data_IF_872794061458
#
_entry.id   IF_872794061458
#
_cell.length_a   1.000
_cell.length_b   1.000
_cell.length_c   1.000
_cell.angle_alpha   90.00
_cell.angle_beta   90.00
_cell.angle_gamma   90.00
#
_symmetry.space_group_name_H-M   'P 1'
#
loop_
_entity.id
_entity.type
_entity.pdbx_description
1 polymer ?
#
# COMPACT_ATOMS: atom_id res chain seq x y z
N UNK A 1 0.38 38.96 -35.24
CA UNK A 1 -0.82 37.99 -35.28
C UNK A 1 -0.13 36.76 -33.76
N UNK A 2 -0.34 37.51 -32.49
CA UNK A 2 -0.01 36.54 -31.66
C UNK A 2 -0.67 35.41 -31.67
N UNK A 3 -0.67 34.29 -31.65
CA UNK A 3 -1.18 33.01 -31.13
C UNK A 3 -0.79 32.46 -30.00
N UNK A 4 -2.37 32.08 -29.49
CA UNK A 4 -2.49 31.77 -27.96
C UNK A 4 -1.01 30.56 -27.96
N UNK A 5 -0.25 30.44 -26.42
CA UNK A 5 -0.08 29.32 -26.03
C UNK A 5 -0.52 29.63 -24.61
N UNK A 6 -1.58 28.92 -24.58
CA UNK A 6 -2.39 28.74 -23.18
C UNK A 6 -2.05 27.37 -23.07
N UNK A 7 -1.52 26.71 -22.21
CA UNK A 7 -1.22 26.22 -21.10
C UNK A 7 -1.31 24.59 -21.41
N UNK A 8 -0.64 23.86 -21.52
CA UNK A 8 -0.54 22.32 -21.52
C UNK A 8 0.40 21.97 -20.16
N UNK A 9 0.19 22.90 -18.99
CA UNK A 9 0.15 22.49 -17.79
C UNK A 9 -0.71 21.59 -16.83
N UNK A 10 -1.65 21.57 -17.14
CA UNK A 10 -2.96 21.16 -16.77
C UNK A 10 -3.16 19.43 -16.80
N UNK A 11 -2.89 19.10 -17.62
CA UNK A 11 -2.97 17.90 -18.37
C UNK A 11 -2.28 16.30 -17.36
N UNK A 12 -1.01 16.95 -17.27
CA UNK A 12 0.59 15.57 -16.60
C UNK A 12 -0.42 16.44 -15.17
N UNK A 13 -0.65 17.64 -14.77
CA UNK A 13 -1.00 17.07 -13.22
C UNK A 13 -2.40 16.62 -13.20
N UNK A 14 -3.12 16.67 -13.71
CA UNK A 14 -4.37 15.75 -13.35
C UNK A 14 -4.04 14.62 -13.57
N UNK A 15 -3.32 13.82 -14.35
CA UNK A 15 -3.06 12.82 -14.69
C UNK A 15 -1.88 11.96 -13.24
N UNK A 16 -0.91 12.92 -12.76
CA UNK A 16 -0.27 12.94 -11.31
C UNK A 16 -1.31 12.57 -10.58
N UNK A 17 -2.69 13.57 -10.44
CA UNK A 17 -3.29 13.65 -9.29
C UNK A 17 -4.27 12.31 -9.83
N UNK A 18 -4.81 12.05 -10.61
CA UNK A 18 -5.40 10.62 -10.56
C UNK A 18 -4.83 9.21 -10.50
N UNK A 19 -3.48 9.24 -10.71
CA UNK A 19 -2.82 8.30 -10.28
C UNK A 19 -2.74 8.09 -8.69
N UNK A 20 -2.82 9.62 -8.07
CA UNK A 20 -2.54 9.89 -7.15
C UNK A 20 -3.87 9.20 -6.23
N UNK A 21 -5.18 9.62 -6.66
CA UNK A 21 -6.62 9.20 -6.58
C UNK A 21 -6.53 7.78 -6.87
N UNK A 22 -5.94 6.99 -7.72
CA UNK A 22 -6.18 5.42 -8.05
C UNK A 22 -5.54 4.36 -6.66
N UNK A 23 -4.25 5.31 -6.63
CA UNK A 23 -3.71 4.63 -4.97
C UNK A 23 -4.03 4.52 -4.03
N UNK A 24 -5.51 5.88 -4.04
CA UNK A 24 -6.09 6.00 -2.74
C UNK A 24 -7.26 5.19 -3.19
N UNK A 25 -7.84 4.57 -3.60
CA UNK A 25 -9.41 3.50 -3.31
C UNK A 25 -9.26 2.68 -2.41
N UNK A 26 -9.09 3.05 -1.12
CA UNK A 26 -9.92 1.90 -0.31
C UNK A 26 -9.50 0.97 0.70
N UNK A 27 -9.33 0.72 1.89
CA UNK A 27 -9.25 -0.12 3.37
C UNK A 27 -8.36 -1.14 2.96
N UNK A 28 -7.09 -1.08 3.80
CA UNK A 28 -6.82 -1.08 4.94
C UNK A 28 -5.85 -0.07 5.73
N UNK A 29 -5.99 0.32 7.13
CA UNK A 29 -5.77 1.01 8.13
C UNK A 29 -6.19 2.66 7.49
N UNK A 30 -6.92 2.82 8.24
CA UNK A 30 -7.58 4.41 8.24
C UNK A 30 -6.20 4.61 8.94
N UNK A 31 -5.41 6.07 7.75
CA UNK A 31 -4.35 6.71 8.68
C UNK A 31 -5.01 8.00 9.61
N UNK A 32 -4.95 7.17 10.57
CA UNK A 32 -5.58 8.16 11.97
C UNK A 32 -4.95 8.86 12.55
N UNK A 33 -3.76 8.88 12.16
CA UNK A 33 -2.24 9.91 13.26
C UNK A 33 -1.49 10.11 11.60
N UNK A 34 -2.16 10.76 10.57
CA UNK A 34 -1.76 11.09 9.05
C UNK A 34 0.04 10.58 8.85
N UNK A 35 -0.09 9.11 8.83
CA UNK A 35 1.39 8.77 8.92
C UNK A 35 1.51 8.36 6.75
N UNK A 36 0.10 7.68 6.42
CA UNK A 36 0.00 7.34 5.49
C UNK A 36 1.07 7.74 4.29
N UNK A 37 1.61 8.99 3.67
CA UNK A 37 2.58 9.76 2.98
C UNK A 37 3.95 9.04 3.49
N UNK A 38 4.45 9.18 4.86
CA UNK A 38 5.39 8.12 5.18
C UNK A 38 5.51 6.80 4.28
N UNK A 39 4.34 5.94 4.83
CA UNK A 39 4.09 4.62 4.69
C UNK A 39 4.24 4.59 3.24
N UNK A 40 3.77 5.01 2.10
CA UNK A 40 3.35 5.11 1.09
C UNK A 40 5.19 6.12 0.10
N UNK A 41 5.68 6.87 0.86
CA UNK A 41 6.86 6.47 0.35
C UNK A 41 7.93 5.72 0.23
N UNK A 42 7.83 4.94 1.30
CA UNK A 42 8.82 3.72 1.69
C UNK A 42 8.88 2.45 1.15
N UNK A 43 6.94 2.44 0.99
CA UNK A 43 6.57 1.65 0.22
C UNK A 43 7.17 1.34 -1.37
N UNK A 44 6.85 2.55 -1.97
CA UNK A 44 6.92 2.79 -3.30
C UNK A 44 8.63 2.87 -3.41
N UNK A 45 9.51 3.27 -2.87
CA UNK A 45 10.89 2.89 -2.24
C UNK A 45 11.76 1.60 -2.14
N UNK A 46 10.72 0.66 -1.64
CA UNK A 46 11.39 -0.72 -1.76
C UNK A 46 10.38 -1.95 -2.56
N UNK A 47 8.72 -1.51 -3.05
CA UNK A 47 8.13 -1.81 -3.98
C UNK A 47 7.36 -1.56 -4.82
N UNK A 48 7.83 -0.59 -5.68
CA UNK A 48 7.41 0.20 -7.21
C UNK A 48 6.37 -0.83 -8.04
N UNK A 49 5.34 -0.03 -8.06
CA UNK A 49 3.88 -0.37 -8.94
C UNK A 49 3.38 -1.71 -8.19
N UNK A 50 3.64 -2.02 -6.95
CA UNK A 50 2.13 -1.90 -5.89
C UNK A 50 1.03 -1.46 -4.97
N UNK A 51 -0.12 -2.39 -4.63
CA UNK A 51 -0.48 -1.23 -3.99
C UNK A 51 -1.28 -3.09 -2.69
N UNK A 52 -1.92 -2.04 -1.41
CA UNK A 52 -2.13 -2.93 -0.31
C UNK A 52 -3.65 -4.13 -1.49
N UNK A 53 -4.44 -3.17 -2.22
CA UNK A 53 -5.25 -4.34 -2.68
C UNK A 53 -4.95 -4.99 -3.69
N UNK A 54 -3.83 -5.05 -4.40
CA UNK A 54 -3.53 -6.33 -4.95
C UNK A 54 -3.61 -7.59 -4.22
N UNK A 55 -3.77 -8.76 -5.41
CA UNK A 55 -4.04 -10.25 -4.60
C UNK A 55 -2.92 -10.81 -5.82
N UNK A 56 -2.84 -11.35 -6.81
CA UNK A 56 -1.97 -11.99 -7.80
C UNK A 56 -1.20 -11.36 -8.84
N UNK A 57 0.24 -12.20 -9.17
CA UNK A 57 1.16 -10.99 -9.64
C UNK A 57 0.50 -11.35 -11.49
N UNK A 58 -0.26 -11.79 -12.05
CA UNK A 58 -0.86 -12.64 -12.79
C UNK A 58 -1.46 -11.44 -13.52
N UNK A 59 -2.29 -10.91 -12.93
CA UNK A 59 -3.22 -9.79 -13.19
C UNK A 59 -2.47 -8.70 -13.79
N UNK A 60 -1.14 -8.49 -13.29
CA UNK A 60 0.05 -7.72 -14.63
C UNK A 60 -0.13 -7.97 -15.83
N UNK A 61 -0.70 -9.08 -16.69
CA UNK A 61 -0.61 -9.31 -17.35
C UNK A 61 -2.10 -9.98 -18.12
N UNK A 62 -3.19 -9.85 -17.27
CA UNK A 62 -4.45 -10.06 -17.36
C UNK A 62 -5.12 -9.10 -18.04
N UNK A 63 -5.01 -7.80 -17.45
CA UNK A 63 -5.33 -6.55 -17.61
C UNK A 63 -4.64 -6.10 -19.16
N UNK A 64 -3.41 -6.16 -19.48
CA UNK A 64 -3.12 -5.92 -20.59
C UNK A 64 -3.69 -6.48 -21.39
N UNK A 65 -4.38 -7.89 -22.03
CA UNK A 65 -4.37 -8.79 -22.68
C UNK A 65 -6.03 -8.16 -23.03
N UNK A 66 -6.77 -8.20 -21.92
CA UNK A 66 -8.04 -7.92 -22.01
C UNK A 66 -8.61 -6.58 -22.56
N UNK A 67 -7.80 -5.31 -22.62
CA UNK A 67 -8.07 -4.54 -23.12
C UNK A 67 -7.24 -4.22 -24.59
N UNK A 68 -6.39 -5.34 -25.18
CA UNK A 68 -5.82 -5.61 -25.99
C UNK A 68 -7.47 -6.19 -26.90
N UNK A 69 -7.37 -7.08 -26.48
CA UNK A 69 -9.05 -8.43 -26.66
C UNK A 69 -9.81 -6.67 -27.36
N UNK A 70 -10.48 -5.62 -26.36
CA UNK A 70 -11.09 -4.87 -26.02
C UNK A 70 -10.94 -3.72 -27.28
N UNK A 71 -9.84 -3.32 -27.69
CA UNK A 71 -9.32 -2.05 -28.45
C UNK A 71 -9.28 -3.16 -29.90
N UNK A 72 -9.27 -4.14 -29.94
CA UNK A 72 -9.64 -4.91 -31.25
C UNK A 72 -11.56 -5.04 -31.59
N UNK A 73 -11.85 -5.30 -30.43
CA UNK A 73 -13.62 -5.14 -30.54
C UNK A 73 -13.88 -3.74 -31.06
N UNK A 74 -13.16 -2.78 -31.31
CA UNK A 74 -13.96 -1.52 -31.06
C UNK A 74 -13.85 -0.56 -29.90
N UNK A 75 -12.92 -0.83 -28.87
CA UNK A 75 -12.25 0.11 -28.02
C UNK A 75 -13.28 0.89 -26.91
N UNK A 76 -14.62 -0.41 -26.56
CA UNK A 76 -15.51 0.01 -25.87
C UNK A 76 -15.01 0.02 -24.53
N UNK A 77 -15.65 0.89 -23.56
CA UNK A 77 -15.35 0.74 -21.89
C UNK A 77 -16.12 -0.49 -22.04
N UNK A 78 -17.31 -0.94 -22.07
CA UNK A 78 -18.32 -1.53 -21.77
C UNK A 78 -17.86 -3.22 -22.03
N UNK A 79 -17.02 -3.15 -22.93
CA UNK A 79 -16.39 -4.53 -23.71
C UNK A 79 -15.50 -5.40 -22.66
N UNK A 80 -14.40 -3.93 -22.49
CA UNK A 80 -13.22 -3.99 -21.45
C UNK A 80 -13.97 -4.82 -20.13
N UNK A 81 -14.89 -3.96 -19.41
CA UNK A 81 -15.80 -4.54 -18.35
C UNK A 81 -16.24 -5.72 -18.34
N UNK A 82 -17.06 -6.37 -19.52
CA UNK A 82 -17.58 -8.07 -19.54
C UNK A 82 -15.94 -8.82 -19.61
N UNK A 83 -15.32 -8.35 -20.31
CA UNK A 83 -13.73 -9.33 -20.34
C UNK A 83 -13.10 -9.44 -19.14
N UNK A 84 -13.32 -8.42 -18.03
CA UNK A 84 -12.56 -8.51 -17.44
C UNK A 84 -13.87 -9.56 -16.12
N UNK A 85 -15.17 -9.15 -16.46
CA UNK A 85 -16.03 -10.23 -15.52
C UNK A 85 -16.38 -11.78 -15.84
N UNK A 86 -16.13 -11.47 -17.30
CA UNK A 86 -15.81 -13.49 -17.56
C UNK A 86 -14.03 -13.34 -17.21
N UNK A 87 -13.37 -12.81 -16.96
CA UNK A 87 -12.18 -13.41 -16.72
C UNK A 87 -12.22 -14.47 -15.32
N UNK A 88 -13.28 -14.06 -14.45
CA UNK A 88 -13.51 -13.69 -13.28
C UNK A 88 -14.03 -15.09 -13.25
N UNK A 89 -14.91 -15.52 -14.03
CA UNK A 89 -15.65 -16.94 -14.23
C UNK A 89 -14.66 -17.62 -14.96
N UNK A 90 -13.78 -17.83 -15.77
CA UNK A 90 -12.56 -18.22 -16.22
C UNK A 90 -11.08 -18.61 -15.12
N UNK A 91 -11.07 -18.03 -14.10
CA UNK A 91 -10.22 -17.85 -12.72
C UNK A 91 -10.98 -19.27 -12.06
N UNK A 92 -12.42 -19.21 -11.53
CA UNK A 92 -13.48 -20.20 -11.08
C UNK A 92 -13.33 -21.70 -11.54
N UNK A 93 -13.12 -21.39 -13.22
CA UNK A 93 -13.03 -22.63 -13.94
C UNK A 93 -11.70 -23.30 -14.07
N UNK A 94 -10.74 -22.33 -13.67
CA UNK A 94 -9.59 -22.65 -13.45
C UNK A 94 -9.15 -23.46 -12.34
N UNK A 95 -9.90 -23.55 -11.48
CA UNK A 95 -9.64 -23.59 -9.97
C UNK A 95 -9.56 -22.65 -9.02
N UNK A 96 -9.39 -21.71 -9.45
CA UNK A 96 -8.96 -20.65 -8.16
C UNK A 96 -9.99 -20.22 -7.90
N UNK A 97 -9.93 -20.27 -6.29
CA UNK A 97 -10.94 -19.79 -4.90
C UNK A 97 -10.97 -18.30 -4.03
N UNK A 98 -9.22 -18.13 -4.02
CA UNK A 98 -9.11 -17.66 -3.26
C UNK A 98 -8.10 -16.36 -4.06
N UNK A 99 -8.37 -14.83 -3.75
CA UNK A 99 -7.65 -13.95 -4.38
C UNK A 99 -8.11 -13.20 -5.55
N UNK A 100 -9.30 -13.95 -6.24
CA UNK A 100 -10.05 -13.62 -7.34
C UNK A 100 -10.82 -12.38 -6.81
N UNK A 101 -10.14 -10.96 -7.52
CA UNK A 101 -10.81 -9.56 -7.80
C UNK A 101 -12.31 -10.45 -8.20
N UNK A 102 -13.05 -9.71 -6.98
CA UNK A 102 -14.52 -9.49 -7.27
C UNK A 102 -15.49 -11.08 -6.93
N UNK A 103 -14.69 -11.64 -6.66
CA UNK A 103 -15.61 -13.19 -6.14
C UNK A 103 -16.71 -13.21 -5.73
N UNK A 104 -16.97 -11.83 -4.53
CA UNK A 104 -18.29 -12.03 -3.65
C UNK A 104 -19.24 -10.77 -4.56
N UNK A 105 -19.28 -10.30 -5.74
CA UNK A 105 -19.56 -9.08 -6.26
C UNK A 105 -20.13 -9.45 -7.97
N UNK A 106 -19.54 -10.49 -8.50
CA UNK A 106 -19.93 -10.69 -9.83
C UNK A 106 -20.59 -9.02 -10.74
N UNK A 107 -21.80 -8.68 -11.52
CA UNK A 107 -21.87 -8.07 -12.24
C UNK A 107 -22.19 -6.77 -11.14
N UNK A 108 -21.94 -6.79 -9.96
CA UNK A 108 -21.91 -5.41 -9.08
C UNK A 108 -21.18 -5.01 -8.44
N UNK A 109 -19.67 -5.83 -9.18
CA UNK A 109 -18.25 -4.93 -8.73
C UNK A 109 -18.30 -3.78 -8.32
N UNK A 110 -17.59 -3.48 -7.61
CA UNK A 110 -17.19 -1.79 -7.28
C UNK A 110 -15.96 -1.77 -7.82
N UNK A 111 -14.74 -2.49 -8.08
CA UNK A 111 -13.41 -2.30 -8.48
C UNK A 111 -13.34 -4.15 -8.85
N UNK A 112 -12.92 -3.47 -10.50
CA UNK A 112 -12.65 -4.65 -11.32
C UNK A 112 -11.00 -4.97 -11.46
N UNK A 113 -10.35 -5.46 -12.01
CA UNK A 113 -8.81 -5.90 -11.65
C UNK A 113 -7.98 -4.56 -12.19
N UNK A 114 -8.77 -4.07 -13.66
CA UNK A 114 -8.45 -2.56 -13.88
C UNK A 114 -8.15 -1.62 -12.71
N UNK A 115 -8.96 -1.37 -11.90
CA UNK A 115 -9.09 -0.49 -10.94
C UNK A 115 -7.69 -0.48 -9.94
N UNK A 116 -7.23 -1.84 -9.43
CA UNK A 116 -6.63 -2.44 -9.07
C UNK A 116 -4.84 -1.98 -9.53
N UNK A 117 -5.06 -2.69 -10.83
CA UNK A 117 -3.16 -2.51 -11.54
C UNK A 117 -3.12 -1.78 -11.98
N UNK A 118 -3.82 -0.44 -12.60
CA UNK A 118 -3.25 0.53 -13.42
C UNK A 118 -2.26 1.04 -13.25
N UNK A 119 -2.12 2.16 -11.96
CA UNK A 119 -0.94 2.32 -11.71
C UNK A 119 0.15 1.64 -11.46
N UNK A 120 0.35 0.12 -11.25
CA UNK A 120 1.16 -0.53 -11.19
C UNK A 120 1.93 -1.28 -12.62
N UNK A 121 1.21 -1.17 -13.49
CA UNK A 121 1.21 -1.42 -14.89
C UNK A 121 2.25 -0.13 -15.90
N UNK A 122 2.21 1.00 -15.19
CA UNK A 122 2.81 1.65 -15.59
C UNK A 122 4.14 2.56 -14.90
N UNK A 123 4.09 1.99 -13.63
CA UNK A 123 5.03 2.26 -12.75
C UNK A 123 6.12 1.23 -12.86
N UNK A 124 5.43 0.25 -13.45
CA UNK A 124 6.64 -1.12 -13.89
C UNK A 124 6.83 -1.31 -15.50
N UNK A 125 6.26 0.22 -16.32
CA UNK A 125 6.40 0.26 -17.39
C UNK A 125 5.75 -0.75 -18.05
N UNK A 126 4.89 -2.04 -17.92
CA UNK A 126 4.24 -2.70 -18.55
C UNK A 126 3.07 -2.01 -19.52
N UNK A 127 2.76 -1.02 -19.43
CA UNK A 127 1.93 0.23 -19.79
C UNK A 127 3.08 1.08 -20.08
N UNK A 128 2.90 1.63 -21.24
CA UNK A 128 4.14 2.61 -21.83
C UNK A 128 3.81 4.27 -21.91
N UNK A 129 2.26 4.25 -22.00
CA UNK A 129 1.70 5.46 -22.58
C UNK A 129 0.82 5.94 -21.47
N UNK A 130 1.22 6.68 -20.75
CA UNK A 130 0.42 7.75 -19.71
C UNK A 130 -1.11 8.19 -19.79
N UNK A 131 -2.16 7.12 -19.33
CA UNK A 131 -3.53 7.72 -20.00
C UNK A 131 -4.21 6.70 -18.87
N UNK A 132 -5.72 7.27 -18.63
CA UNK A 132 -6.68 6.68 -18.53
C UNK A 132 -6.80 5.41 -19.26
N UNK A 133 -7.57 4.47 -18.61
CA UNK A 133 -8.41 3.42 -18.92
C UNK A 133 -9.19 3.72 -20.64
N UNK A 134 -10.07 4.91 -20.55
CA UNK A 134 -10.74 5.20 -21.54
C UNK A 134 -9.59 5.75 -22.90
N UNK A 135 -8.63 6.12 -22.69
CA UNK A 135 -7.67 6.99 -23.53
C UNK A 135 -7.09 5.46 -24.21
N UNK A 136 -6.63 4.91 -23.55
CA UNK A 136 -6.05 3.22 -23.87
C UNK A 136 -6.66 2.65 -24.51
N UNK A 137 -8.30 2.96 -24.40
CA UNK A 137 -8.97 1.99 -25.16
C UNK A 137 -9.46 2.61 -26.43
N UNK A 138 -9.51 3.96 -26.48
CA UNK A 138 -9.97 4.96 -27.84
C UNK A 138 -8.62 4.49 -28.67
N UNK A 139 -7.37 4.63 -27.91
CA UNK A 139 -5.82 4.63 -28.89
C UNK A 139 -5.86 2.74 -29.79
N UNK A 140 -6.92 2.07 -29.75
CA UNK A 140 -6.98 0.74 -30.32
C UNK A 140 -5.85 -0.30 -29.98
N UNK A 141 -5.22 -0.88 -30.56
CA UNK A 141 -3.91 -1.83 -30.48
C UNK A 141 -2.49 -0.92 -31.06
N UNK A 142 -2.85 0.72 -30.83
CA UNK A 142 -1.27 0.95 -31.72
C UNK A 142 -0.27 0.74 -30.90
N UNK A 143 0.72 0.29 -31.51
CA UNK A 143 2.20 -0.12 -31.60
C UNK A 143 2.46 1.35 -30.33
N UNK A 144 3.30 0.48 -29.53
CA UNK A 144 3.92 1.21 -28.19
C UNK A 144 3.07 2.00 -26.91
N UNK A 145 1.91 1.14 -26.81
CA UNK A 145 0.93 1.41 -25.96
C UNK A 145 1.31 0.51 -24.45
N UNK A 146 1.68 -0.84 -24.66
CA UNK A 146 1.94 -1.57 -24.23
C UNK A 146 3.61 -2.26 -24.58
N UNK A 147 4.48 -2.52 -23.29
CA UNK A 147 5.90 -2.82 -23.26
C UNK A 147 6.35 -4.02 -24.68
N UNK A 148 7.20 -3.92 -25.48
CA UNK A 148 7.69 -4.79 -26.12
C UNK A 148 8.28 -5.83 -25.85
N UNK A 149 7.68 -7.40 -26.16
CA UNK A 149 7.71 -8.21 -25.41
C UNK A 149 7.02 -8.82 -24.59
N UNK A 150 5.54 -7.96 -24.00
CA UNK A 150 4.46 -8.80 -23.38
C UNK A 150 3.60 -10.01 -24.23
N UNK A 151 3.94 -10.72 -23.40
CA UNK A 151 3.64 -12.39 -23.86
C UNK A 151 2.03 -12.03 -24.28
N UNK A 152 2.04 -13.46 -25.36
CA UNK A 152 1.14 -13.34 -26.01
C UNK A 152 -0.37 -14.09 -24.68
N UNK A 153 -1.55 -13.30 -25.02
CA UNK A 153 -2.61 -14.13 -24.38
C UNK A 153 -2.77 -15.73 -24.61
N UNK A 154 -2.62 -16.68 -23.49
CA UNK A 154 -3.36 -18.38 -23.76
C UNK A 154 -4.76 -17.93 -24.71
N UNK A 155 -5.24 -18.46 -25.20
CA UNK A 155 -6.37 -19.12 -26.29
C UNK A 155 -7.48 -19.35 -25.56
N UNK A 156 -7.16 -19.87 -24.40
CA UNK A 156 -8.59 -19.98 -23.71
C UNK A 156 -8.72 -19.15 -22.13
N UNK A 157 -8.01 -18.27 -22.08
CA UNK A 157 -7.88 -16.61 -20.53
C UNK A 157 -9.44 -16.57 -20.80
N UNK A 158 -10.94 -16.86 -21.62
CA UNK A 158 -11.72 -16.77 -20.96
C UNK A 158 -12.69 -17.63 -20.89
N UNK A 159 -12.30 -18.84 -20.88
CA UNK A 159 -12.75 -20.20 -20.92
C UNK A 159 -12.29 -20.85 -19.58
N UNK A 160 -10.92 -21.11 -19.32
CA UNK A 160 -9.87 -21.02 -17.59
C UNK A 160 -8.93 -20.52 -17.86
N UNK A 161 -8.81 -19.86 -16.53
CA UNK A 161 -7.35 -19.02 -16.17
C UNK A 161 -7.02 -19.58 -15.09
N UNK A 162 -6.07 -19.40 -14.56
CA UNK A 162 -5.51 -19.80 -13.42
C UNK A 162 -4.31 -18.75 -13.02
N UNK A 163 -3.61 -18.96 -11.66
CA UNK A 163 -2.70 -17.52 -11.56
C UNK A 163 -0.98 -17.95 -11.29
N UNK A 164 -1.12 -19.35 -11.91
CA UNK A 164 0.09 -19.89 -12.07
C UNK A 164 1.02 -19.20 -13.13
N UNK A 165 1.72 -18.21 -12.98
CA UNK A 165 2.82 -18.06 -14.29
C UNK A 165 3.77 -18.88 -15.25
N UNK A 166 2.98 -18.70 -16.43
CA UNK A 166 4.74 -19.57 -17.07
C UNK A 166 5.77 -18.92 -17.08
N UNK A 167 6.59 -19.69 -17.38
CA UNK A 167 8.28 -19.26 -17.14
C UNK A 167 8.35 -17.99 -17.73
N UNK A 168 8.24 -18.19 -19.25
CA UNK A 168 7.99 -17.02 -20.29
C UNK A 168 7.46 -15.15 -19.79
N UNK A 169 6.31 -15.42 -18.67
CA UNK A 169 5.61 -14.69 -17.87
C UNK A 169 6.59 -13.92 -16.74
N UNK A 170 6.66 -15.16 -16.15
CA UNK A 170 7.74 -14.88 -15.33
C UNK A 170 9.04 -14.08 -15.78
N UNK A 171 9.39 -14.34 -16.63
CA UNK A 171 10.81 -14.01 -17.16
C UNK A 171 10.19 -12.54 -17.32
N UNK A 172 9.71 -11.99 -18.02
CA UNK A 172 9.29 -10.80 -18.73
C UNK A 172 8.69 -9.81 -17.44
N UNK A 173 8.00 -10.30 -16.28
CA UNK A 173 8.17 -9.70 -15.31
C UNK A 173 9.17 -9.30 -14.40
N UNK A 174 10.13 -10.30 -14.21
CA UNK A 174 11.59 -9.90 -14.31
C UNK A 174 12.20 -9.01 -14.84
N UNK A 175 12.17 -8.97 -16.20
CA UNK A 175 12.75 -7.94 -16.97
C UNK A 175 12.20 -6.63 -16.73
N UNK A 176 10.80 -6.53 -16.51
CA UNK A 176 9.88 -5.06 -16.10
C UNK A 176 10.54 -5.15 -14.53
N UNK A 177 10.50 -5.63 -14.18
CA UNK A 177 11.38 -4.91 -12.46
C UNK A 177 12.81 -4.49 -12.80
N UNK A 178 13.65 -5.62 -13.25
CA UNK A 178 15.41 -4.78 -14.00
C UNK A 178 14.93 -3.54 -14.75
N UNK A 179 14.26 -3.59 -15.50
CA UNK A 179 14.09 -1.94 -16.09
C UNK A 179 13.46 -0.54 -15.13
N UNK A 180 12.16 -1.37 -14.70
CA UNK A 180 11.55 0.00 -14.71
C UNK A 180 11.66 0.26 -12.59
N UNK A 181 12.01 -0.67 -12.02
CA UNK A 181 12.35 -1.07 -10.91
C UNK A 181 14.18 -0.90 -10.61
N UNK A 182 14.59 -0.95 -11.23
CA UNK A 182 16.23 -1.20 -11.02
C UNK A 182 16.96 -1.56 -9.97
N UNK A 183 16.55 -0.22 -9.03
CA UNK A 183 16.65 -0.02 -7.75
C UNK A 183 16.57 -0.49 -6.50
N UNK A 184 15.11 -1.07 -6.70
CA UNK A 184 14.27 -1.17 -5.31
C UNK A 184 14.36 -2.70 -4.80
N UNK A 185 13.80 -2.86 -3.97
CA UNK A 185 14.23 -4.21 -3.19
C UNK A 185 13.67 -5.24 -3.94
N UNK A 186 12.44 -4.99 -4.27
CA UNK A 186 11.61 -5.68 -5.40
C UNK A 186 11.99 -6.30 -6.25
N UNK A 187 13.03 -5.78 -6.94
CA UNK A 187 13.68 -6.38 -8.24
C UNK A 187 14.95 -6.74 -7.54
N UNK A 188 15.61 -6.73 -6.75
CA UNK A 188 16.87 -7.30 -5.97
C UNK A 188 16.00 -8.98 -5.46
N UNK A 189 15.01 -8.60 -4.81
CA UNK A 189 14.54 -10.67 -4.06
C UNK A 189 13.55 -11.50 -5.67
N UNK A 190 13.06 -10.50 -6.74
CA UNK A 190 12.83 -11.30 -7.89
C UNK A 190 13.85 -11.48 -8.78
N UNK A 191 14.90 -11.33 -8.61
CA UNK A 191 16.19 -11.68 -9.86
C UNK A 191 16.69 -12.51 -8.66
N UNK A 192 17.40 -12.89 -7.55
CA UNK A 192 17.24 -13.85 -6.54
C UNK A 192 16.24 -14.86 -6.58
N UNK A 193 15.21 -14.80 -7.04
CA UNK A 193 14.32 -16.32 -7.28
C UNK A 193 13.43 -16.41 -5.03
N UNK A 194 13.53 -14.96 -4.78
CA UNK A 194 13.37 -15.31 -3.47
C UNK A 194 11.72 -15.62 -3.08
N UNK A 195 11.60 -16.78 -2.05
CA UNK A 195 10.49 -17.11 -1.85
C UNK A 195 9.79 -16.44 -0.75
N UNK A 196 10.56 -15.45 -0.10
CA UNK A 196 9.51 -14.31 0.68
C UNK A 196 9.11 -14.70 2.14
N UNK A 197 9.98 -15.64 2.59
CA UNK A 197 10.07 -16.39 3.74
C UNK A 197 10.64 -15.83 5.03
N UNK A 198 9.56 -14.23 5.05
CA UNK A 198 9.97 -14.08 6.78
C UNK A 198 8.17 -13.03 6.71
N UNK A 199 7.77 -13.02 8.09
CA UNK A 199 6.66 -12.05 8.69
C UNK A 199 6.76 -10.71 8.35
N UNK A 200 7.95 -9.88 8.23
CA UNK A 200 7.76 -8.83 8.30
C UNK A 200 9.47 -8.68 7.28
N UNK A 201 9.48 -7.08 6.43
CA UNK A 201 10.74 -7.27 5.27
C UNK A 201 11.98 -7.08 6.18
N UNK A 202 12.27 -6.68 7.39
CA UNK A 202 13.21 -6.23 8.21
C UNK A 202 13.77 -7.29 9.21
N UNK A 203 13.23 -8.54 9.14
CA UNK A 203 12.99 -10.00 9.31
C UNK A 203 13.64 -10.70 8.44
N UNK A 204 14.17 -10.35 7.34
CA UNK A 204 14.41 -11.23 6.34
C UNK A 204 16.02 -12.03 6.50
N UNK A 205 16.02 -13.51 6.06
CA UNK A 205 17.59 -13.98 6.68
C UNK A 205 18.12 -13.33 5.81
N UNK A 206 18.40 -13.02 4.37
CA UNK A 206 19.34 -12.78 3.42
C UNK A 206 19.05 -10.88 3.83
N UNK A 207 18.76 -10.45 4.45
CA UNK A 207 18.82 -9.05 4.67
C UNK A 207 20.13 -8.09 4.50
N UNK A 208 21.28 -8.79 5.10
CA UNK A 208 22.83 -8.63 5.34
C UNK A 208 23.20 -9.06 4.01
N UNK A 209 22.58 -9.60 3.02
CA UNK A 209 23.45 -9.71 1.32
C UNK A 209 22.40 -8.65 0.17
N UNK A 210 21.54 -7.87 0.82
CA UNK A 210 21.13 -6.46 0.19
C UNK A 210 22.05 -5.56 -0.53
N UNK A 211 21.65 -4.68 -1.12
CA UNK A 211 22.34 -3.54 -1.72
C UNK A 211 22.41 -2.57 -0.20
N UNK A 212 23.37 -2.09 -0.30
CA UNK A 212 23.18 -0.93 1.21
C UNK A 212 22.22 0.09 0.68
N UNK A 213 21.91 0.49 -0.46
CA UNK A 213 20.73 1.32 -0.22
C UNK A 213 19.59 0.57 0.19
N UNK A 214 18.79 -1.04 -0.21
CA UNK A 214 17.92 -1.19 0.53
C UNK A 214 18.21 -1.63 1.67
N UNK A 215 18.75 -2.05 2.26
CA UNK A 215 19.22 -2.30 3.93
C UNK A 215 18.66 -0.86 4.51
N UNK A 216 19.42 0.51 3.89
CA UNK A 216 19.48 1.85 4.43
C UNK A 216 17.61 1.97 4.19
N UNK A 217 17.00 1.62 3.37
CA UNK A 217 15.54 1.71 3.37
C UNK A 217 14.49 0.87 4.72
N UNK A 218 14.96 0.09 4.26
CA UNK A 218 14.82 -0.89 5.65
C UNK A 218 14.36 -0.83 7.04
N UNK A 219 15.85 -0.26 7.42
CA UNK A 219 16.04 -0.10 8.35
C UNK A 219 15.28 1.12 8.93
N UNK A 220 15.05 2.30 7.81
CA UNK A 220 14.08 3.49 8.13
C UNK A 220 12.81 3.28 8.48
N UNK A 221 12.24 2.31 7.55
CA UNK A 221 11.18 1.30 7.50
C UNK A 221 10.62 0.77 8.70
N UNK A 222 11.61 -0.01 9.16
CA UNK A 222 11.85 -0.73 10.41
C UNK A 222 11.60 -0.27 11.43
N UNK A 223 12.47 0.72 11.79
CA UNK A 223 12.69 1.72 12.82
C UNK A 223 11.17 3.05 13.12
N UNK A 224 10.65 3.72 12.06
CA UNK A 224 9.39 3.87 11.63
C UNK A 224 8.05 2.86 12.52
N UNK A 225 7.79 2.01 11.56
CA UNK A 225 7.05 1.06 12.00
C UNK A 225 6.98 1.02 13.52
N UNK A 226 8.07 0.37 14.18
CA UNK A 226 8.05 0.27 15.37
C UNK A 226 7.55 0.88 16.57
N UNK A 227 8.08 2.16 16.02
CA UNK A 227 8.14 3.63 16.94
C UNK A 227 7.18 4.27 16.80
N UNK A 228 6.52 4.53 15.47
CA UNK A 228 5.33 4.98 15.86
C UNK A 228 4.29 3.98 15.66
N UNK A 229 3.99 2.18 16.30
CA UNK A 229 2.94 1.08 16.67
C UNK A 229 2.60 2.10 18.02
N UNK A 230 3.81 2.20 18.85
CA UNK A 230 3.15 2.83 20.18
C UNK A 230 2.41 3.89 20.01
N UNK A 231 2.75 5.04 19.08
CA UNK A 231 1.44 5.98 19.22
C UNK A 231 0.21 5.38 18.52
N UNK A 232 0.06 4.71 17.80
CA UNK A 232 -1.17 4.25 17.25
C UNK A 232 -1.36 3.22 18.47
N UNK A 233 -1.13 2.96 19.04
CA UNK A 233 -1.51 1.61 20.59
C UNK A 233 -1.94 2.65 21.48
N UNK A 234 -1.08 3.84 21.99
CA UNK A 234 -1.93 4.63 23.15
C UNK A 234 -2.83 5.40 22.23
N UNK A 235 -2.98 6.27 20.82
CA UNK A 235 -4.43 6.54 20.34
C UNK A 235 -5.36 5.99 20.64
N UNK A 236 -4.91 4.20 20.61
CA UNK A 236 -6.61 3.47 20.99
C UNK A 236 -6.42 3.08 22.33
N UNK A 237 -5.32 3.17 23.02
CA UNK A 237 -5.64 3.13 24.78
C UNK A 237 -6.82 4.10 25.12
N UNK A 238 -6.38 5.53 24.45
CA UNK A 238 -6.81 6.65 25.21
C UNK A 238 -8.35 6.59 24.56
N UNK A 239 -8.96 6.03 23.28
CA UNK A 239 -10.26 5.95 22.96
C UNK A 239 -11.15 5.03 23.80
N UNK A 240 -10.32 3.57 24.54
CA UNK A 240 -11.05 2.86 25.17
C UNK A 240 -11.28 3.11 25.81
N UNK A 241 -9.97 4.08 26.61
CA UNK A 241 -10.49 4.60 27.95
C UNK A 241 -11.68 5.78 28.31
N UNK A 242 -11.63 6.75 27.17
CA UNK A 242 -12.42 7.32 27.01
C UNK A 242 -13.98 6.89 26.63
N UNK A 243 -14.12 5.60 25.57
CA UNK A 243 -15.60 4.87 25.90
C UNK A 243 -16.06 4.29 26.80
N UNK A 244 -14.98 3.90 27.52
CA UNK A 244 -15.56 3.39 29.11
C UNK A 244 -15.90 3.84 29.83
N UNK A 245 -15.18 5.61 30.36
CA UNK A 245 -15.44 6.84 30.65
C UNK A 245 -17.41 7.05 30.33
N UNK A 246 -17.51 7.04 29.45
CA UNK A 246 -18.89 7.43 28.57
C UNK A 246 -19.97 6.08 29.25
N UNK A 247 -19.63 5.05 29.11
CA UNK A 247 -20.75 3.83 29.30
C UNK A 247 -21.23 4.43 31.20
N UNK A 248 -20.29 4.97 32.03
CA UNK A 248 -20.55 5.17 33.13
C UNK A 248 -20.45 3.64 34.27
N UNK A 249 -20.42 2.75 33.30
CA UNK A 249 -20.13 1.36 34.01
C UNK A 249 -18.86 1.13 34.46
N UNK A 250 -18.73 0.59 35.43
CA UNK A 250 -16.77 0.18 36.58
C UNK A 250 -16.18 -1.28 35.27
N UNK A 251 -16.94 -2.20 34.47
CA UNK A 251 -16.96 -2.83 34.15
C UNK A 251 -17.82 -3.06 32.52
N UNK A 252 -16.89 -3.88 31.39
CA UNK A 252 -17.16 -4.10 30.33
C UNK A 252 -16.70 -4.03 28.86
N UNK A 253 -17.02 -3.97 27.87
CA UNK A 253 -15.99 -4.47 26.86
C UNK A 253 -15.01 -3.05 26.54
N UNK A 254 -15.33 -2.06 26.47
CA UNK A 254 -14.55 -0.83 26.87
C UNK A 254 -13.38 -0.76 27.74
N UNK A 255 -13.50 -1.61 28.75
CA UNK A 255 -12.87 -1.69 30.08
C UNK A 255 -11.54 -2.43 29.87
N UNK A 256 -12.29 -3.72 29.35
CA UNK A 256 -10.91 -5.25 29.14
C UNK A 256 -10.31 -4.94 27.49
N UNK A 257 -10.98 -3.15 26.82
CA UNK A 257 -9.78 -3.20 25.76
C UNK A 257 -9.34 -2.23 26.29
N UNK A 258 -9.41 -1.42 27.04
CA UNK A 258 -8.42 -0.67 27.50
C UNK A 258 -7.24 -1.14 28.22
N UNK A 259 -7.66 -2.73 29.03
CA UNK A 259 -6.90 -3.30 29.82
C UNK A 259 -5.59 -3.92 28.49
N UNK A 260 -6.18 -4.04 27.58
CA UNK A 260 -5.48 -4.91 26.48
C UNK A 260 -4.45 -3.78 25.88
N UNK A 261 -5.31 -2.50 25.55
CA UNK A 261 -4.09 -2.00 25.02
C UNK A 261 -3.51 -1.45 26.21
N UNK A 262 -3.61 -1.20 27.36
CA UNK A 262 -2.29 -1.45 28.28
C UNK A 262 -1.15 -1.95 28.11
N UNK A 263 -1.70 -3.56 28.14
CA UNK A 263 -1.03 -4.41 28.41
C UNK A 263 0.31 -4.65 27.00
N UNK A 264 -0.69 -4.03 25.83
CA UNK A 264 0.13 -4.46 24.55
C UNK A 264 1.03 -3.26 24.41
N UNK A 265 0.94 -2.12 25.18
CA UNK A 265 1.47 -0.80 25.47
C UNK A 265 2.70 -1.10 26.33
N UNK A 266 2.39 -1.59 27.02
CA UNK A 266 3.46 -2.05 28.01
C UNK A 266 4.44 -3.00 27.55
N UNK A 267 4.43 -4.23 26.55
CA UNK A 267 4.90 -4.81 25.98
C UNK A 267 5.67 -3.86 25.11
N UNK A 268 5.16 -3.05 24.12
CA UNK A 268 5.66 -2.59 23.12
C UNK A 268 7.09 -1.60 23.56
N UNK A 269 6.86 -1.64 25.17
CA UNK A 269 7.30 -0.23 25.94
C UNK A 269 8.76 -1.05 26.15
N UNK A 270 8.68 -2.39 26.71
CA UNK A 270 9.74 -3.17 26.49
C UNK A 270 10.65 -3.99 25.33
N UNK A 271 9.58 -3.76 24.37
CA UNK A 271 9.98 -4.33 23.12
C UNK A 271 10.68 -3.38 21.89
N UNK A 272 10.06 -2.13 22.23
CA UNK A 272 10.82 -1.23 21.56
C UNK A 272 12.46 -0.83 21.88
N UNK A 273 12.74 -1.32 20.66
CA UNK A 273 14.10 -1.41 21.61
C UNK A 273 14.65 -0.14 21.46
N UNK A 274 14.92 0.16 22.33
CA UNK A 274 15.82 1.62 23.06
C UNK A 274 16.94 2.33 22.07
N UNK A 275 17.60 1.08 21.01
CA UNK A 275 18.63 0.94 20.24
C UNK A 275 17.83 1.35 18.73
N UNK A 276 16.45 1.40 18.60
CA UNK A 276 15.72 1.95 17.60
C UNK A 276 15.22 3.05 17.31
N UNK A 277 15.02 3.83 18.41
CA UNK A 277 14.76 5.57 18.42
C UNK A 277 15.96 6.02 18.85
N UNK A 278 17.32 5.15 19.79
CA UNK A 278 18.83 5.83 19.34
C UNK A 278 19.40 6.25 18.36
N UNK A 279 19.63 7.00 18.44
CA UNK A 279 20.79 7.78 17.04
C UNK A 279 19.92 7.58 15.68
N UNK A 280 18.80 7.54 15.99
CA UNK A 280 17.42 7.42 14.69
C UNK A 280 17.56 8.77 13.79
N UNK A 281 18.32 8.68 12.81
CA UNK A 281 18.29 9.93 12.01
C UNK A 281 17.03 10.30 10.74
N UNK A 282 15.89 11.31 11.42
CA UNK A 282 14.90 11.30 11.37
C UNK A 282 15.44 12.47 9.98
N UNK A 283 16.63 12.96 9.83
CA UNK A 283 16.91 13.58 8.66
C UNK A 283 16.74 12.92 7.78
N UNK A 284 17.70 11.43 7.83
CA UNK A 284 17.73 10.51 6.91
C UNK A 284 16.72 10.00 6.15
N UNK A 285 15.39 9.98 7.04
CA UNK A 285 13.76 9.14 6.77
C UNK A 285 13.25 10.79 5.50
N UNK A 286 13.69 11.63 6.13
CA UNK A 286 13.17 12.88 5.20
C UNK A 286 13.82 13.31 4.08
N UNK A 287 14.79 12.41 3.65
CA UNK A 287 16.09 13.07 2.38
C UNK A 287 15.10 12.04 1.50
N UNK A 288 14.74 10.40 2.13
CA UNK A 288 14.41 9.72 1.31
C UNK A 288 13.41 9.62 0.77
N UNK A 289 12.57 9.99 1.61
CA UNK A 289 10.54 10.05 1.21
C UNK A 289 10.48 11.49 0.33
N UNK A 290 11.36 12.21 0.44
CA UNK A 290 11.19 13.51 -0.22
C UNK A 290 11.69 13.00 -1.99
N UNK A 291 12.20 11.94 -1.99
CA UNK A 291 12.51 11.67 -3.41
C UNK A 291 11.36 10.81 -3.96
N UNK A 292 10.32 10.50 -3.44
CA UNK A 292 9.18 9.99 -3.96
C UNK A 292 7.93 11.03 -4.71
N UNK A 293 7.25 10.67 -4.88
CA UNK A 293 5.92 11.80 -5.39
C UNK A 293 4.90 12.14 -3.82
N UNK A 294 5.55 10.72 -3.10
CA UNK A 294 4.15 10.98 -1.39
C UNK A 294 5.00 12.69 -0.69
N UNK A 295 4.35 13.57 -1.12
CA UNK A 295 5.19 14.56 -0.08
C UNK A 295 4.80 14.80 1.38
N UNK A 296 5.99 14.52 2.27
CA UNK A 296 5.13 14.52 3.78
C UNK A 296 5.06 15.31 4.25
N UNK A 297 3.75 15.94 4.77
CA UNK A 297 3.41 17.27 5.34
C UNK A 297 4.31 18.13 6.64
N UNK A 298 4.87 18.81 6.49
CA UNK A 298 5.54 19.57 7.95
C UNK A 298 4.74 19.18 9.11
N UNK A 299 3.91 19.45 9.17
CA UNK A 299 3.19 19.12 10.74
C UNK A 299 3.06 17.15 10.61
N UNK A 300 3.43 16.30 9.72
CA UNK A 300 3.76 15.16 10.46
C UNK A 300 4.70 14.97 10.13
N UNK A 301 6.08 15.53 9.72
CA UNK A 301 7.39 15.48 10.14
C UNK A 301 7.33 16.01 11.51
N UNK A 302 6.90 17.45 12.13
CA UNK A 302 6.52 17.72 13.51
C UNK A 302 6.60 16.81 14.27
N UNK A 303 5.11 15.67 14.17
CA UNK A 303 4.34 14.96 14.76
C UNK A 303 4.92 13.45 15.40
N UNK A 304 6.10 13.26 14.40
CA UNK A 304 7.06 11.81 14.24
C UNK A 304 7.92 12.63 14.99
N UNK A 305 8.69 13.38 14.84
CA UNK A 305 9.84 13.96 15.45
C UNK A 305 9.79 14.55 16.51
N UNK A 306 8.25 14.88 17.50
CA UNK A 306 7.98 15.27 18.49
C UNK A 306 7.34 13.75 19.31
N UNK A 307 7.32 12.44 18.77
CA UNK A 307 6.80 11.37 19.04
C UNK A 307 8.33 10.34 19.59
N UNK A 308 9.12 10.35 18.49
CA UNK A 308 10.39 9.97 18.41
C UNK A 308 11.24 10.65 19.76
N UNK A 309 11.34 11.67 20.41
CA UNK A 309 11.55 12.42 21.04
C UNK A 309 11.34 11.79 22.51
N UNK A 310 9.40 11.95 22.48
CA UNK A 310 8.97 11.18 23.92
C UNK A 310 9.86 9.66 23.84
N UNK A 311 9.71 8.86 23.23
CA UNK A 311 10.19 7.61 22.86
C UNK A 311 11.42 7.34 23.64
N UNK A 312 12.45 8.07 23.55
CA UNK A 312 14.17 8.61 23.69
C UNK A 312 13.81 8.61 24.82
N UNK A 313 13.34 9.05 25.69
CA UNK A 313 13.06 9.27 27.01
C UNK A 313 13.05 8.10 27.64
N UNK A 314 13.11 6.84 27.36
CA UNK A 314 12.22 5.47 28.04
C UNK A 314 11.45 5.47 28.89
N UNK A 315 10.53 6.65 29.20
CA UNK A 315 9.61 6.24 30.04
C UNK A 315 8.04 5.69 29.78
N UNK A 316 7.27 4.76 30.23
CA UNK A 316 6.57 3.96 29.92
C UNK A 316 5.24 5.49 29.63
N UNK A 317 4.39 4.98 28.44
CA UNK A 317 3.66 5.80 27.44
C UNK A 317 2.37 5.82 27.86
N UNK A 318 1.52 5.00 28.49
CA UNK A 318 0.56 4.83 28.92
C UNK A 318 -0.21 5.92 29.66
N UNK A 319 0.44 6.64 30.42
CA UNK A 319 0.10 7.54 31.74
C UNK A 319 0.43 9.15 31.09
N UNK A 320 1.67 9.31 30.28
CA UNK A 320 2.41 10.06 30.05
C UNK A 320 1.66 11.34 29.12
N UNK A 321 2.06 12.13 29.91
CA UNK A 321 1.36 13.38 29.95
C UNK A 321 0.87 13.67 28.35
N UNK A 322 2.49 14.63 28.43
CA UNK A 322 2.85 14.90 27.29
C UNK A 322 2.88 14.22 25.89
N UNK A 323 3.00 12.49 25.61
CA UNK A 323 2.50 11.92 25.20
C UNK A 323 0.99 11.61 24.75
N UNK A 324 0.36 11.67 25.86
CA UNK A 324 -1.16 11.97 25.49
C UNK A 324 -1.44 13.22 24.82
N UNK A 325 -0.97 14.07 25.43
CA UNK A 325 -1.68 15.33 24.52
C UNK A 325 -0.98 15.64 23.63
N UNK A 326 0.26 15.09 23.01
CA UNK A 326 0.60 14.88 21.71
C UNK A 326 -0.18 14.06 20.47
N UNK A 327 -0.91 12.94 21.12
CA UNK A 327 -1.84 12.17 19.98
C UNK A 327 -2.90 13.11 20.03
N UNK A 328 -3.85 13.24 21.11
CA UNK A 328 -4.74 14.16 21.20
C UNK A 328 -4.60 15.56 20.19
N UNK A 329 -3.92 15.72 20.52
CA UNK A 329 -3.23 17.39 19.58
C UNK A 329 -3.06 17.25 17.85
N UNK A 330 -2.76 15.75 17.66
CA UNK A 330 -2.47 15.27 16.27
C UNK A 330 -3.65 14.84 15.80
N UNK A 331 -4.40 14.33 16.27
CA UNK A 331 -6.15 13.88 16.08
C UNK A 331 -7.01 14.79 15.94
N UNK A 332 -6.66 15.69 16.63
CA UNK A 332 -7.42 16.96 16.35
C UNK A 332 -7.44 17.97 15.36
N UNK A 333 -6.15 18.33 14.75
CA UNK A 333 -5.46 18.83 13.84
C UNK A 333 -5.97 18.39 12.68
N UNK A 334 -5.90 17.04 12.60
CA UNK A 334 -6.19 16.41 11.13
C UNK A 334 -7.36 15.70 10.85
N UNK A 335 -8.30 15.74 11.80
CA UNK A 335 -9.79 15.17 11.34
C UNK A 335 -10.62 16.22 12.00
N UNK A 336 -10.40 17.29 12.56
CA UNK A 336 -11.31 18.52 13.63
C UNK A 336 -12.66 18.35 14.05
N UNK A 337 -13.99 18.03 13.55
CA UNK A 337 -14.96 17.84 14.54
C UNK A 337 -15.04 16.40 14.19
N UNK A 338 -14.53 15.20 13.43
CA UNK A 338 -14.29 14.12 13.23
C UNK A 338 -13.29 13.18 14.25
N UNK A 339 -12.66 14.06 15.19
CA UNK A 339 -11.39 13.72 15.48
C UNK A 339 -12.22 12.73 16.85
N UNK A 340 -12.12 11.27 17.20
CA UNK A 340 -12.66 10.66 18.70
C UNK A 340 -12.47 11.15 20.04
N UNK A 341 -11.30 11.39 19.89
CA UNK A 341 -10.76 12.02 21.31
C UNK A 341 -11.39 13.34 22.24
N UNK A 342 -12.48 13.72 20.85
CA UNK A 342 -12.81 15.05 21.61
C UNK A 342 -14.58 14.88 20.99
N UNK A 343 -14.96 14.52 20.28
CA UNK A 343 -16.15 14.39 20.01
C UNK A 343 -16.85 12.45 19.87
N UNK A 344 -18.54 13.00 21.38
CA UNK A 344 -18.58 11.15 21.24
C UNK A 344 -19.38 10.53 20.14
N UNK A 345 -19.94 11.47 19.48
CA UNK A 345 -20.88 10.84 18.10
C UNK A 345 -19.77 10.20 16.94
N UNK A 346 -18.32 10.17 17.22
CA UNK A 346 -17.42 10.13 16.20
C UNK A 346 -16.54 9.02 16.86
N UNK A 347 -16.86 9.00 18.16
CA UNK A 347 -16.29 8.03 18.89
C UNK A 347 -17.44 7.05 19.10
N UNK A 348 -18.50 6.80 19.28
CA UNK A 348 -19.16 5.83 19.17
C UNK A 348 -19.45 4.93 17.90
N UNK A 349 -18.85 6.00 16.83
CA UNK A 349 -18.85 4.64 15.71
C UNK A 349 -17.33 3.99 15.75
N UNK A 350 -16.60 4.00 16.50
CA UNK A 350 -15.31 3.08 16.52
C UNK A 350 -15.41 1.91 17.20
N UNK A 351 -15.01 1.08 16.12
CA UNK A 351 -15.09 -0.19 16.38
C UNK A 351 -14.37 -1.07 17.18
N UNK A 352 -13.50 -0.61 17.95
CA UNK A 352 -12.50 -1.30 19.26
C UNK A 352 -10.89 -1.61 18.48
N UNK A 353 -10.89 -1.21 17.32
CA UNK A 353 -9.23 -0.86 17.15
C UNK A 353 -8.96 0.17 15.51
N UNK A 354 -7.86 1.45 15.34
CA UNK A 354 -7.88 1.48 14.46
C UNK A 354 -6.46 2.14 14.59
N UNK A 355 -5.74 1.36 13.20
CA UNK A 355 -4.14 1.19 13.02
C UNK A 355 -3.34 1.07 13.98
N UNK A 356 -3.82 -0.25 15.06
CA UNK A 356 -3.29 -0.78 15.69
C UNK A 356 -2.22 -1.71 15.63
N UNK A 357 -2.21 -2.23 14.41
CA UNK A 357 -1.35 -3.48 13.96
C UNK A 357 0.05 -2.61 13.16
N UNK A 358 1.09 -3.30 13.56
CA UNK A 358 2.93 -2.57 12.80
C UNK A 358 2.77 -2.35 11.40
N UNK A 359 3.06 -1.49 10.81
CA UNK A 359 3.03 -1.33 9.17
C UNK A 359 3.57 -2.28 8.50
N UNK A 360 2.92 -2.41 7.68
CA UNK A 360 3.90 -3.90 6.63
C UNK A 360 4.40 -3.32 5.60
N UNK A 361 4.44 -2.25 5.23
CA UNK A 361 4.73 -1.49 3.78
C UNK A 361 4.23 -2.59 2.89
N UNK A 362 2.75 -2.91 2.57
CA UNK A 362 2.51 -3.63 0.92
C UNK A 362 3.29 -4.75 1.16
N UNK A 363 4.45 -5.27 2.39
CA UNK A 363 5.02 -6.84 2.20
C UNK A 363 4.13 -8.24 1.93
N UNK A 364 2.91 -8.29 2.89
CA UNK A 364 2.37 -9.31 2.47
C UNK A 364 2.08 -10.13 0.94
N UNK A 365 1.78 -8.82 0.20
CA UNK A 365 1.40 -8.33 -1.44
C UNK A 365 2.53 -8.77 -1.97
N UNK A 366 3.65 -8.28 -1.59
CA UNK A 366 5.05 -8.24 -2.47
C UNK A 366 5.61 -10.01 -2.23
N UNK A 367 5.45 -10.65 -0.79
CA UNK A 367 5.30 -11.77 -0.82
C UNK A 367 4.71 -12.91 -1.19
N UNK A 368 3.44 -12.85 -1.96
CA UNK A 368 2.68 -13.29 -2.64
C UNK A 368 2.81 -13.62 -4.09
N UNK A 369 3.62 -12.21 -4.51
CA UNK A 369 3.91 -11.77 -5.81
C UNK A 369 5.52 -12.12 -6.37
N UNK A 370 6.00 -12.01 -5.25
CA UNK A 370 7.67 -12.99 -5.31
C UNK A 370 7.00 -14.92 -5.52
N UNK A 371 6.51 -15.05 -4.90
CA UNK A 371 6.30 -16.98 -4.56
C UNK A 371 5.38 -16.85 -5.58
N UNK A 372 4.40 -16.06 -6.47
CA UNK A 372 4.36 -16.41 -8.24
C UNK A 372 5.18 -16.29 -9.14
N UNK A 373 6.33 -15.45 -8.96
CA UNK A 373 7.79 -15.53 -9.58
C UNK A 373 8.74 -16.71 -9.43
N UNK A 374 8.76 -16.73 -8.20
CA UNK A 374 9.53 -18.35 -7.86
C UNK A 374 8.86 -19.18 -8.28
N UNK A 375 7.76 -19.72 -8.37
CA UNK A 375 6.58 -20.80 -9.19
C UNK A 375 6.49 -20.93 -10.70
N UNK A 376 7.22 -19.51 -11.19
CA UNK A 376 7.29 -19.25 -12.94
C UNK A 376 8.40 -20.08 -13.14
N UNK A 377 8.92 -21.67 -12.94
CA UNK A 377 9.41 -22.38 -13.36
C UNK A 377 9.61 -23.57 -14.52
#
# INVERSE_FOLDING_TARGET
MSALAWIDFDQTDRDRARRIMDLFGVEDSRDELGLGSIRDALSDLMFPGTSTIQTRLRYMLFVPWLYRMAARSGGRADQARRLEIQLITALFRGGETENVIGSEARDSLKRLPSDVYWAGLLALGIRTHPGSRAEMLAAGDAPGLWSPGLPGAPDDLLDKATFRLTPEEGSFLRDRLAVSARDSLFNELAQAGDRAGAEAIWLHPMRATWSARNISIVDQAERFARVMNGAALLYNLMLAERAAALQGAETGRWHDLAADYRARLGTWHAEAPASLASEWSLAGLWSLTSQTIHRVAPPTMAFVTEWAVLVQRGQPMADDEAARALILRRETRLKGSKARLTNDAALARWGGASGAAVLAFRWPVVQRHLRDLADAV
#
